data_IF_360973566795
#
_entry.id   IF_360973566795
#
_cell.length_a   1.000
_cell.length_b   1.000
_cell.length_c   1.000
_cell.angle_alpha   90.00
_cell.angle_beta   90.00
_cell.angle_gamma   90.00
#
_symmetry.space_group_name_H-M   'P 1'
#
loop_
_entity.id
_entity.type
_entity.pdbx_description
1 polymer ?
2 polymer ?
3 water ?
#
loop_
_entity_poly.entity_id
_entity_poly.type
_entity_poly.pdbx_seq_one_letter_code
_entity_poly.pdbx_strand_id
2 'polyribonucleotide' 'CGUAAA' ?
#
# COMPACT_ATOMS: atom_id res chain seq x y z
N UNK A 14 -8.60 4.86 11.64
CA UNK A 14 -8.09 6.12 12.29
C UNK A 14 -7.84 7.15 11.18
N UNK A 15 -6.91 6.80 10.29
CA UNK A 15 -6.58 7.57 9.08
C UNK A 15 -7.24 6.94 7.83
N UNK A 16 -7.84 5.75 8.01
CA UNK A 16 -8.68 5.09 7.01
C UNK A 16 -9.97 5.89 6.81
N UNK A 17 -10.59 5.70 5.65
CA UNK A 17 -11.94 6.22 5.39
C UNK A 17 -12.95 5.42 6.22
N UNK A 18 -12.88 4.10 6.07
CA UNK A 18 -13.73 3.16 6.81
C UNK A 18 -12.82 2.41 7.79
N UNK A 19 -12.87 2.77 9.09
CA UNK A 19 -11.87 2.20 10.01
C UNK A 19 -12.05 0.69 10.27
N UNK A 20 -13.30 0.27 10.53
CA UNK A 20 -13.63 -1.08 11.00
C UNK A 20 -13.96 -2.13 9.92
N UNK A 21 -13.98 -1.75 8.64
CA UNK A 21 -14.37 -2.65 7.53
C UNK A 21 -13.64 -3.99 7.48
N UNK A 22 -14.29 -4.99 6.88
CA UNK A 22 -13.72 -6.34 6.73
C UNK A 22 -13.62 -6.73 5.25
N UNK A 23 -12.59 -7.51 4.93
CA UNK A 23 -12.31 -7.91 3.55
C UNK A 23 -13.08 -9.18 3.21
N UNK A 24 -14.36 -9.01 2.88
CA UNK A 24 -15.31 -10.12 2.70
C UNK A 24 -16.20 -9.88 1.48
N UNK A 25 -16.54 -10.96 0.76
CA UNK A 25 -17.17 -10.92 -0.59
C UNK A 25 -18.23 -9.84 -0.83
N UNK A 26 -19.09 -9.64 0.17
CA UNK A 26 -20.17 -8.64 0.12
C UNK A 26 -19.73 -7.17 0.26
N UNK A 27 -18.53 -6.92 0.81
CA UNK A 27 -17.91 -5.58 0.78
C UNK A 27 -17.56 -5.24 -0.69
N UNK A 28 -18.00 -4.08 -1.21
CA UNK A 28 -17.57 -3.70 -2.57
C UNK A 28 -16.07 -3.40 -2.68
N UNK A 29 -15.41 -3.19 -1.54
CA UNK A 29 -13.96 -3.08 -1.45
C UNK A 29 -13.23 -4.44 -1.35
N UNK A 30 -13.94 -5.57 -1.52
CA UNK A 30 -13.33 -6.91 -1.38
C UNK A 30 -12.22 -7.14 -2.40
N UNK A 31 -11.08 -7.67 -1.93
CA UNK A 31 -9.94 -8.01 -2.78
C UNK A 31 -9.32 -9.35 -2.36
N UNK A 32 -8.77 -10.11 -3.34
CA UNK A 32 -8.03 -11.32 -2.99
C UNK A 32 -6.66 -10.96 -2.41
N UNK A 33 -5.94 -11.94 -1.87
CA UNK A 33 -4.60 -11.73 -1.31
C UNK A 33 -3.56 -12.61 -2.00
N UNK A 34 -3.01 -12.15 -3.15
CA UNK A 34 -1.95 -12.87 -3.83
C UNK A 34 -0.76 -13.15 -2.93
N UNK A 35 -0.44 -14.44 -2.80
CA UNK A 35 0.77 -14.91 -2.14
C UNK A 35 1.50 -15.82 -3.12
N UNK A 36 2.73 -15.46 -3.46
CA UNK A 36 3.60 -16.32 -4.24
C UNK A 36 4.88 -16.54 -3.45
N UNK A 37 5.79 -17.32 -4.03
CA UNK A 37 7.03 -17.66 -3.38
C UNK A 37 8.16 -17.55 -4.38
N UNK A 38 9.19 -16.80 -4.00
CA UNK A 38 10.30 -16.45 -4.87
C UNK A 38 11.56 -17.17 -4.38
N UNK A 39 11.98 -18.16 -5.16
CA UNK A 39 13.16 -18.98 -4.86
C UNK A 39 14.49 -18.21 -4.79
N UNK A 40 14.57 -17.06 -5.45
CA UNK A 40 15.79 -16.26 -5.51
C UNK A 40 15.99 -15.31 -4.32
N UNK A 41 15.04 -15.23 -3.40
CA UNK A 41 15.22 -14.43 -2.19
C UNK A 41 16.27 -15.09 -1.31
N UNK A 42 17.06 -14.28 -0.57
CA UNK A 42 18.01 -14.88 0.38
C UNK A 42 17.32 -15.67 1.48
N UNK A 43 18.08 -16.49 2.23
CA UNK A 43 17.48 -17.16 3.39
C UNK A 43 16.90 -16.17 4.41
N UNK A 44 15.71 -16.49 4.91
CA UNK A 44 14.97 -15.68 5.88
C UNK A 44 14.68 -14.23 5.42
N UNK A 45 14.42 -14.07 4.13
CA UNK A 45 13.95 -12.80 3.57
C UNK A 45 12.56 -12.97 2.95
N UNK A 46 11.81 -11.88 2.91
CA UNK A 46 10.48 -11.86 2.28
C UNK A 46 10.40 -10.71 1.28
N UNK A 47 9.31 -10.68 0.52
CA UNK A 47 9.06 -9.64 -0.47
C UNK A 47 7.65 -9.08 -0.27
N UNK A 48 7.55 -7.75 -0.20
CA UNK A 48 6.28 -7.08 0.09
C UNK A 48 6.04 -5.99 -0.95
N UNK A 49 5.00 -6.17 -1.77
CA UNK A 49 4.58 -5.16 -2.75
C UNK A 49 3.77 -4.04 -2.08
N UNK A 50 4.18 -2.79 -2.27
CA UNK A 50 3.50 -1.65 -1.66
C UNK A 50 2.13 -1.36 -2.30
N UNK A 51 1.16 -1.05 -1.44
CA UNK A 51 -0.12 -0.48 -1.84
C UNK A 51 -0.17 1.01 -1.54
N UNK A 52 0.86 1.53 -0.87
CA UNK A 52 0.92 2.95 -0.52
C UNK A 52 1.50 3.74 -1.68
N UNK A 53 0.90 4.90 -1.93
CA UNK A 53 1.34 5.82 -2.96
C UNK A 53 1.72 7.14 -2.32
N UNK A 54 2.81 7.71 -2.82
CA UNK A 54 3.17 9.08 -2.50
C UNK A 54 2.61 10.02 -3.56
N UNK A 55 1.90 11.04 -3.11
CA UNK A 55 1.37 12.07 -3.98
C UNK A 55 1.93 13.40 -3.51
N UNK A 56 2.47 14.17 -4.45
CA UNK A 56 3.04 15.49 -4.19
C UNK A 56 2.48 16.56 -5.13
N UNK A 57 2.66 17.81 -4.72
CA UNK A 57 2.09 18.95 -5.43
C UNK A 57 0.62 19.14 -5.12
N UNK A 58 0.20 18.66 -3.95
CA UNK A 58 -1.18 18.75 -3.51
C UNK A 58 -1.44 20.21 -3.17
N UNK A 59 -2.33 20.88 -3.95
CA UNK A 59 -2.60 22.27 -3.63
C UNK A 59 -3.17 22.47 -2.23
N UNK A 60 -3.14 23.71 -1.79
CA UNK A 60 -3.55 24.06 -0.44
C UNK A 60 -5.07 23.92 -0.28
N UNK A 61 -5.82 24.25 -1.33
CA UNK A 61 -7.29 24.11 -1.33
C UNK A 61 -7.80 22.65 -1.26
N UNK A 62 -6.99 21.68 -1.73
CA UNK A 62 -7.38 20.25 -1.73
C UNK A 62 -7.27 19.57 -0.37
N UNK A 63 -8.29 18.76 -0.05
CA UNK A 63 -8.38 18.02 1.22
C UNK A 63 -8.35 16.50 0.99
N UNK A 64 -8.53 15.73 2.06
CA UNK A 64 -8.46 14.26 2.01
C UNK A 64 -9.47 13.66 1.03
N UNK A 65 -10.73 14.07 1.15
CA UNK A 65 -11.80 13.58 0.27
C UNK A 65 -11.56 13.93 -1.21
N UNK A 66 -10.95 15.09 -1.48
CA UNK A 66 -10.65 15.50 -2.86
C UNK A 66 -9.68 14.53 -3.52
N UNK A 67 -8.56 14.25 -2.85
CA UNK A 67 -7.56 13.30 -3.36
C UNK A 67 -8.14 11.93 -3.66
N UNK A 68 -8.93 11.43 -2.71
CA UNK A 68 -9.63 10.16 -2.87
C UNK A 68 -10.44 10.16 -4.16
N UNK A 69 -11.26 11.19 -4.33
CA UNK A 69 -12.11 11.29 -5.50
C UNK A 69 -11.38 11.46 -6.83
N UNK A 70 -10.21 12.09 -6.85
CA UNK A 70 -9.49 12.23 -8.12
C UNK A 70 -8.97 10.87 -8.59
N UNK A 71 -8.66 9.99 -7.63
CA UNK A 71 -8.17 8.64 -7.94
C UNK A 71 -9.29 7.62 -8.16
N UNK A 72 -10.53 7.97 -7.81
CA UNK A 72 -11.70 7.08 -7.96
C UNK A 72 -11.76 6.31 -9.29
N UNK A 73 -11.56 7.00 -10.44
CA UNK A 73 -11.57 6.29 -11.73
C UNK A 73 -10.60 5.14 -11.80
N UNK A 74 -9.40 5.36 -11.27
CA UNK A 74 -8.28 4.43 -11.40
C UNK A 74 -8.14 3.45 -10.23
N UNK A 75 -8.57 3.84 -9.03
CA UNK A 75 -8.38 3.01 -7.85
C UNK A 75 -9.29 3.41 -6.70
N UNK A 76 -9.71 2.41 -5.93
CA UNK A 76 -10.49 2.63 -4.73
C UNK A 76 -9.50 2.89 -3.60
N UNK A 77 -9.68 4.01 -2.90
CA UNK A 77 -8.73 4.48 -1.87
C UNK A 77 -9.13 4.01 -0.49
N UNK A 78 -8.19 3.40 0.22
CA UNK A 78 -8.42 2.88 1.56
C UNK A 78 -8.15 3.93 2.63
N UNK A 79 -7.09 4.72 2.45
CA UNK A 79 -6.67 5.68 3.47
C UNK A 79 -5.87 6.82 2.89
N UNK A 80 -5.93 7.96 3.57
CA UNK A 80 -5.22 9.16 3.17
C UNK A 80 -4.67 9.92 4.38
N UNK A 81 -3.35 9.90 4.53
CA UNK A 81 -2.66 10.81 5.42
C UNK A 81 -2.20 11.95 4.53
N UNK A 82 -2.78 13.12 4.74
CA UNK A 82 -2.43 14.33 4.00
C UNK A 82 -1.58 15.23 4.90
N UNK A 83 -0.66 15.97 4.30
CA UNK A 83 0.04 17.06 4.99
C UNK A 83 0.01 18.32 4.12
N UNK A 84 -1.03 19.13 4.31
CA UNK A 84 -1.32 20.27 3.41
C UNK A 84 -0.19 21.29 3.33
N UNK A 85 0.50 21.50 4.45
CA UNK A 85 1.61 22.46 4.53
C UNK A 85 2.78 22.06 3.64
N UNK A 86 3.20 20.79 3.70
CA UNK A 86 4.30 20.32 2.86
C UNK A 86 3.86 19.78 1.49
N UNK A 87 2.59 19.93 1.13
CA UNK A 87 2.10 19.63 -0.23
C UNK A 87 2.21 18.16 -0.66
N UNK A 88 2.21 17.24 0.31
CA UNK A 88 2.28 15.81 0.01
C UNK A 88 1.22 15.01 0.75
N UNK A 89 0.97 13.79 0.27
CA UNK A 89 0.08 12.86 0.96
C UNK A 89 0.46 11.41 0.72
N UNK A 90 0.01 10.54 1.62
CA UNK A 90 0.22 9.11 1.51
C UNK A 90 -1.11 8.41 1.40
N UNK A 91 -1.30 7.73 0.27
CA UNK A 91 -2.57 7.17 -0.09
C UNK A 91 -2.42 5.69 -0.31
N UNK A 92 -3.05 4.92 0.56
CA UNK A 92 -3.10 3.48 0.45
C UNK A 92 -4.34 3.14 -0.37
N UNK A 93 -4.17 2.28 -1.37
CA UNK A 93 -5.29 1.74 -2.15
C UNK A 93 -5.47 0.25 -1.85
N UNK A 94 -6.65 -0.29 -2.11
CA UNK A 94 -7.02 -1.64 -1.62
C UNK A 94 -6.26 -2.83 -2.23
N UNK A 95 -5.64 -2.64 -3.39
CA UNK A 95 -4.87 -3.70 -4.01
C UNK A 95 -3.69 -3.15 -4.78
N UNK A 96 -2.67 -3.99 -4.91
CA UNK A 96 -1.47 -3.69 -5.68
C UNK A 96 -1.77 -3.46 -7.16
N UNK A 97 -2.71 -4.23 -7.72
CA UNK A 97 -3.14 -4.03 -9.10
C UNK A 97 -3.62 -2.59 -9.30
N UNK A 98 -4.48 -2.14 -8.38
CA UNK A 98 -5.01 -0.78 -8.42
C UNK A 98 -3.94 0.31 -8.35
N UNK A 99 -2.97 0.14 -7.45
CA UNK A 99 -1.85 1.09 -7.31
C UNK A 99 -1.06 1.23 -8.61
N UNK A 100 -0.76 0.10 -9.25
CA UNK A 100 0.00 0.08 -10.50
C UNK A 100 -0.74 0.81 -11.61
N UNK A 101 -2.05 0.59 -11.68
CA UNK A 101 -2.94 1.29 -12.62
C UNK A 101 -2.90 2.82 -12.44
N UNK A 102 -2.86 3.27 -11.19
CA UNK A 102 -2.76 4.71 -10.87
C UNK A 102 -1.44 5.29 -11.36
N UNK A 103 -0.34 4.57 -11.14
CA UNK A 103 0.97 5.07 -11.56
C UNK A 103 1.17 5.23 -13.07
N UNK A 104 0.47 4.43 -13.87
CA UNK A 104 0.54 4.54 -15.33
C UNK A 104 -0.43 5.56 -15.91
N UNK A 105 -1.71 5.42 -15.55
CA UNK A 105 -2.81 6.08 -16.26
C UNK A 105 -3.30 7.40 -15.67
N UNK A 106 -3.27 7.52 -14.35
CA UNK A 106 -3.73 8.75 -13.68
C UNK A 106 -2.89 9.97 -14.04
N UNK A 107 -3.57 11.08 -14.32
CA UNK A 107 -2.93 12.36 -14.67
C UNK A 107 -1.88 12.21 -15.78
N UNK A 108 -2.25 11.44 -16.80
CA UNK A 108 -1.39 11.15 -17.95
C UNK A 108 -1.17 12.40 -18.81
N UNK A 109 -2.21 13.23 -18.94
CA UNK A 109 -2.09 14.55 -19.60
C UNK A 109 -1.24 15.57 -18.82
N UNK A 110 -1.33 15.56 -17.49
CA UNK A 110 -0.68 16.56 -16.64
C UNK A 110 -1.54 17.79 -16.39
N UNK A 111 -2.86 17.61 -16.43
CA UNK A 111 -3.83 18.69 -16.18
C UNK A 111 -3.85 19.09 -14.70
N UNK A 112 -3.82 18.08 -13.83
CA UNK A 112 -3.65 18.31 -12.39
C UNK A 112 -2.19 18.54 -12.04
N UNK A 113 -1.93 19.23 -10.92
CA UNK A 113 -0.56 19.44 -10.45
C UNK A 113 0.02 18.28 -9.62
N UNK A 114 -0.72 17.17 -9.48
CA UNK A 114 -0.29 16.05 -8.65
C UNK A 114 0.71 15.16 -9.35
N UNK A 115 1.69 14.70 -8.59
CA UNK A 115 2.65 13.72 -9.06
C UNK A 115 2.55 12.50 -8.19
N UNK A 116 2.52 11.34 -8.83
CA UNK A 116 2.33 10.07 -8.17
C UNK A 116 3.61 9.26 -8.27
N UNK A 117 4.12 8.85 -7.12
CA UNK A 117 5.30 8.00 -7.01
C UNK A 117 5.02 6.92 -5.97
N UNK A 118 5.89 5.92 -5.88
CA UNK A 118 5.73 4.85 -4.90
C UNK A 118 5.96 5.35 -3.48
N UNK A 119 5.41 4.62 -2.51
CA UNK A 119 5.60 4.89 -1.08
C UNK A 119 5.71 3.59 -0.30
N UNK A 120 6.03 3.71 0.99
CA UNK A 120 6.28 2.55 1.84
C UNK A 120 5.34 2.61 3.03
N UNK A 121 4.37 1.70 3.05
CA UNK A 121 3.46 1.58 4.20
C UNK A 121 3.98 0.63 5.27
N UNK A 122 4.88 -0.28 4.88
CA UNK A 122 5.25 -1.43 5.70
C UNK A 122 6.75 -1.74 5.67
N UNK A 123 7.25 -2.20 6.81
CA UNK A 123 8.63 -2.63 6.92
C UNK A 123 9.56 -1.45 6.92
N UNK A 124 10.88 -1.72 6.99
CA UNK A 124 11.82 -0.61 6.99
C UNK A 124 11.82 0.11 5.67
N UNK A 125 12.17 1.39 5.75
CA UNK A 125 12.14 2.30 4.61
C UNK A 125 13.33 1.95 3.70
N UNK A 126 14.47 1.70 4.33
CA UNK A 126 15.71 1.33 3.63
C UNK A 126 15.74 -0.04 2.93
N UNK A 127 14.72 -0.87 3.13
CA UNK A 127 14.55 -2.10 2.35
C UNK A 127 13.78 -1.90 1.05
N UNK A 128 13.14 -0.74 0.89
CA UNK A 128 12.27 -0.47 -0.26
C UNK A 128 13.02 -0.09 -1.54
N UNK A 129 12.66 -0.75 -2.64
CA UNK A 129 12.98 -0.32 -4.00
C UNK A 129 11.85 0.62 -4.39
N UNK A 130 12.10 1.92 -4.36
CA UNK A 130 11.08 2.92 -4.73
C UNK A 130 10.82 3.01 -6.24
N UNK A 131 11.69 2.44 -7.08
CA UNK A 131 11.46 2.44 -8.53
C UNK A 131 10.38 1.42 -8.84
N UNK A 132 10.60 0.19 -8.41
CA UNK A 132 9.69 -0.92 -8.69
C UNK A 132 8.55 -1.01 -7.66
N UNK A 133 8.79 -0.52 -6.45
CA UNK A 133 7.76 -0.39 -5.42
C UNK A 133 7.57 -1.57 -4.49
N UNK A 134 8.62 -2.33 -4.23
CA UNK A 134 8.56 -3.43 -3.25
C UNK A 134 9.70 -3.32 -2.25
N UNK A 135 9.56 -4.02 -1.13
CA UNK A 135 10.63 -4.15 -0.15
C UNK A 135 11.10 -5.61 -0.12
N UNK A 136 12.41 -5.83 -0.11
CA UNK A 136 12.98 -7.14 0.24
C UNK A 136 13.46 -7.04 1.69
N UNK A 137 12.68 -7.62 2.60
CA UNK A 137 12.88 -7.42 4.02
C UNK A 137 13.40 -8.70 4.65
N UNK A 138 14.49 -8.61 5.43
CA UNK A 138 14.88 -9.76 6.24
C UNK A 138 13.98 -9.88 7.46
N UNK A 139 13.53 -11.10 7.76
CA UNK A 139 12.52 -11.31 8.80
C UNK A 139 12.93 -10.82 10.19
N UNK A 140 14.23 -10.78 10.47
CA UNK A 140 14.70 -10.27 11.76
C UNK A 140 14.45 -8.77 11.96
N UNK A 141 14.20 -8.05 10.88
CA UNK A 141 13.87 -6.63 10.95
C UNK A 141 12.37 -6.35 10.97
N UNK A 142 11.57 -7.35 11.33
CA UNK A 142 10.15 -7.16 11.51
C UNK A 142 9.88 -7.23 12.99
N UNK A 143 9.04 -6.33 13.49
CA UNK A 143 8.59 -6.39 14.89
C UNK A 143 7.62 -7.54 15.07
N UNK A 144 7.34 -7.88 16.32
CA UNK A 144 6.33 -8.88 16.64
C UNK A 144 5.02 -8.45 16.01
N UNK A 145 4.73 -7.16 16.13
CA UNK A 145 3.58 -6.54 15.49
C UNK A 145 3.55 -6.76 13.97
N UNK A 146 4.65 -6.44 13.29
CA UNK A 146 4.74 -6.60 11.83
C UNK A 146 4.50 -8.04 11.38
N UNK A 147 5.09 -8.99 12.10
CA UNK A 147 4.87 -10.41 11.82
C UNK A 147 3.42 -10.81 12.06
N UNK A 148 2.81 -10.24 13.10
CA UNK A 148 1.39 -10.47 13.42
C UNK A 148 0.48 -9.98 12.31
N UNK A 149 0.67 -8.73 11.89
CA UNK A 149 -0.17 -8.13 10.86
C UNK A 149 0.05 -8.78 9.50
N UNK A 150 1.26 -9.23 9.20
CA UNK A 150 1.52 -9.87 7.90
C UNK A 150 0.61 -11.07 7.64
N UNK A 151 0.32 -11.84 8.68
CA UNK A 151 -0.55 -13.01 8.54
C UNK A 151 -2.02 -12.71 8.81
N UNK A 152 -2.30 -11.86 9.79
CA UNK A 152 -3.67 -11.58 10.21
C UNK A 152 -4.33 -10.37 9.54
N UNK A 153 -3.70 -9.75 8.55
CA UNK A 153 -4.20 -8.47 8.01
C UNK A 153 -5.48 -8.65 7.21
N UNK A 154 -6.26 -7.58 7.17
CA UNK A 154 -7.54 -7.55 6.44
C UNK A 154 -7.35 -7.42 4.93
N UNK A 155 -6.64 -6.37 4.51
CA UNK A 155 -6.17 -6.26 3.12
C UNK A 155 -4.68 -6.49 3.04
N UNK A 156 -4.27 -7.21 2.00
CA UNK A 156 -2.90 -7.65 1.85
C UNK A 156 -2.51 -8.70 2.87
N UNK A 157 -1.21 -8.91 2.98
CA UNK A 157 -0.69 -9.96 3.82
C UNK A 157 -0.84 -11.33 3.18
N UNK A 158 -0.73 -12.34 4.04
CA UNK A 158 -0.74 -13.73 3.65
C UNK A 158 -2.04 -14.46 4.02
N UNK A 159 -2.88 -13.83 4.85
CA UNK A 159 -4.08 -14.46 5.42
C UNK A 159 -3.87 -15.88 5.95
N UNK A 160 -3.10 -16.01 7.03
CA UNK A 160 -2.91 -17.29 7.71
C UNK A 160 -1.70 -18.10 7.29
N UNK A 161 -1.25 -17.96 6.04
CA UNK A 161 -0.01 -18.62 5.60
C UNK A 161 1.10 -18.06 6.47
N UNK A 162 1.88 -18.94 7.12
CA UNK A 162 2.95 -18.43 7.96
C UNK A 162 4.10 -17.89 7.12
N UNK A 163 4.89 -17.02 7.73
CA UNK A 163 6.01 -16.40 7.04
C UNK A 163 7.17 -17.38 6.93
N UNK A 164 7.65 -17.55 5.71
CA UNK A 164 8.81 -18.37 5.42
C UNK A 164 9.65 -17.74 4.33
N UNK A 165 10.89 -18.19 4.23
CA UNK A 165 11.79 -17.71 3.20
C UNK A 165 11.20 -17.85 1.80
N UNK A 166 11.30 -16.77 1.04
CA UNK A 166 10.79 -16.72 -0.31
C UNK A 166 9.41 -16.11 -0.42
N UNK A 167 8.63 -16.07 0.67
CA UNK A 167 7.23 -15.65 0.57
C UNK A 167 7.08 -14.22 0.05
N UNK A 168 6.05 -14.03 -0.77
CA UNK A 168 5.76 -12.74 -1.38
C UNK A 168 4.30 -12.43 -1.16
N UNK A 169 4.01 -11.23 -0.67
CA UNK A 169 2.63 -10.80 -0.44
C UNK A 169 2.46 -9.30 -0.62
N UNK A 170 1.20 -8.86 -0.65
CA UNK A 170 0.88 -7.44 -0.75
C UNK A 170 0.98 -6.78 0.63
N UNK A 171 1.29 -5.49 0.65
CA UNK A 171 1.42 -4.72 1.89
C UNK A 171 0.24 -4.97 2.83
N UNK A 172 0.50 -5.42 4.06
CA UNK A 172 -0.59 -5.66 4.99
C UNK A 172 -1.04 -4.37 5.69
N UNK A 173 -2.30 -4.34 6.12
CA UNK A 173 -2.81 -3.27 6.99
C UNK A 173 -2.10 -3.31 8.32
N UNK A 174 -1.92 -2.14 8.93
CA UNK A 174 -1.24 -2.03 10.23
C UNK A 174 -2.17 -1.34 11.23
N UNK A 175 -1.68 -1.11 12.45
CA UNK A 175 -2.44 -0.41 13.50
C UNK A 175 -1.62 0.80 13.99
N UNK A 176 -2.16 2.00 13.74
CA UNK A 176 -1.53 3.27 14.10
C UNK A 176 -2.61 4.34 14.24
#
# INVERSE_FOLDING_TARGET
GSIGAPNTTFGTNNHHLYPDELNVSNNPHYRPKPVSYDSTLPPDHIKVYSRTLFIGGVPLNMKEWDLANVLKPFAEVQSVILNNSRKHAFVKVYSRHEAENVLQNFNKDGALPLRTRWGVGFGPRDCCDYQHGYSIIPMHRLTDADKKWSVSAQWGGTSGQPLVTGIVFEEPDIIVGEGV
#
